data_IF_550364029501
#
_entry.id   IF_550364029501
#
_cell.length_a   1.000
_cell.length_b   1.000
_cell.length_c   1.000
_cell.angle_alpha   90.00
_cell.angle_beta   90.00
_cell.angle_gamma   90.00
#
_symmetry.space_group_name_H-M   'P 1'
#
loop_
_entity.id
_entity.type
_entity.pdbx_description
1 polymer ?
#
# COMPACT_ATOMS: atom_id res chain seq x y z
N UNK A 1 0.32 4.32 -9.82
CA UNK A 1 0.19 2.88 -9.98
C UNK A 1 -0.92 2.46 -10.29
N UNK A 2 -1.98 3.12 -10.29
CA UNK A 2 -3.01 2.51 -11.05
C UNK A 2 -2.77 2.51 -13.00
N UNK A 3 -1.89 3.11 -13.45
CA UNK A 3 -1.36 2.57 -15.11
C UNK A 3 -0.68 1.39 -14.83
N UNK A 4 -0.04 0.99 -14.35
CA UNK A 4 0.72 0.10 -14.34
C UNK A 4 0.40 -1.37 -13.57
N UNK A 5 -0.31 -1.37 -12.62
CA UNK A 5 -1.00 -2.40 -12.09
C UNK A 5 -2.21 -3.54 -13.14
N UNK A 6 -1.20 -4.29 -13.78
CA UNK A 6 -2.46 -5.16 -14.47
C UNK A 6 -1.90 -6.57 -13.71
N UNK A 7 -2.97 -7.66 -13.97
CA UNK A 7 -2.91 -9.01 -13.51
C UNK A 7 -1.81 -9.55 -12.86
N UNK A 8 -0.50 -9.22 -13.54
CA UNK A 8 1.24 -9.57 -13.35
C UNK A 8 1.51 -8.73 -12.32
N UNK A 9 1.41 -8.05 -11.56
CA UNK A 9 1.74 -7.35 -10.41
C UNK A 9 0.70 -8.06 -8.81
N UNK A 10 2.03 -8.20 -8.16
CA UNK A 10 1.01 -8.61 -6.58
C UNK A 10 1.33 -7.62 -5.43
N UNK A 11 0.40 -7.30 -5.06
CA UNK A 11 0.97 -5.98 -3.75
C UNK A 11 0.66 -6.47 -3.02
N UNK A 12 1.99 -6.15 -2.03
CA UNK A 12 1.68 -6.48 -0.47
C UNK A 12 1.72 -5.13 0.35
N UNK A 13 1.10 -5.01 0.98
CA UNK A 13 0.54 -3.59 1.53
C UNK A 13 1.37 -3.74 3.36
N UNK A 14 1.50 -2.38 4.08
CA UNK A 14 0.79 -2.21 5.34
C UNK A 14 -0.51 -2.01 5.46
N UNK A 15 -0.53 -1.51 6.95
CA UNK A 15 -1.97 -1.07 7.40
C UNK A 15 -2.81 0.16 7.03
N UNK A 16 -2.26 0.73 6.02
CA UNK A 16 -3.00 1.83 5.59
C UNK A 16 -3.17 1.60 4.09
N UNK A 17 -4.49 0.67 3.70
CA UNK A 17 -4.15 -0.06 2.40
C UNK A 17 -5.58 0.12 1.69
N UNK A 18 -6.58 1.30 2.18
CA UNK A 18 -7.21 1.30 1.47
C UNK A 18 -7.71 1.37 0.15
N UNK A 19 -6.84 2.31 -0.37
CA UNK A 19 -6.76 3.13 -1.77
C UNK A 19 -6.33 1.78 -2.99
N UNK A 20 -5.13 0.85 -2.51
CA UNK A 20 -5.07 -0.14 -3.33
C UNK A 20 -6.47 -1.26 -3.81
N UNK A 21 -6.97 -1.82 -2.70
CA UNK A 21 -8.06 -2.70 -3.47
C UNK A 21 -9.28 -1.65 -4.08
N UNK A 22 -9.38 -0.33 -3.88
CA UNK A 22 -10.04 0.34 -4.74
C UNK A 22 -9.37 0.48 -6.72
N UNK A 23 -8.52 1.03 -6.24
CA UNK A 23 -7.25 1.28 -7.54
C UNK A 23 -7.14 0.04 -8.36
N UNK A 24 -7.06 -1.27 -7.99
CA UNK A 24 -7.26 -2.62 -8.16
C UNK A 24 -8.51 -2.79 -9.03
N UNK A 25 -9.49 -1.99 -8.47
CA UNK A 25 -11.12 -2.17 -8.93
C UNK A 25 -11.81 -3.31 -7.94
N UNK A 26 -11.32 -3.40 -6.71
CA UNK A 26 -12.13 -3.93 -5.37
C UNK A 26 -13.45 -3.18 -5.45
N UNK A 27 -14.72 -3.21 -5.62
CA UNK A 27 -15.78 -2.64 -5.64
C UNK A 27 -15.84 -1.71 -4.19
N UNK A 28 -16.37 -0.75 -4.22
CA UNK A 28 -15.96 -0.13 -3.14
C UNK A 28 -17.19 0.19 -1.50
N UNK A 29 -18.36 -0.91 -2.12
CA UNK A 29 -18.81 -1.16 -1.14
C UNK A 29 -18.54 -2.80 -0.41
N UNK A 30 -17.58 -3.36 -0.82
CA UNK A 30 -16.90 -4.59 -0.01
C UNK A 30 -15.56 -4.40 0.65
N UNK A 31 -15.20 -3.00 0.40
CA UNK A 31 -13.80 -2.28 1.30
C UNK A 31 -14.84 -1.13 2.08
N UNK A 32 -15.70 -0.99 2.09
CA UNK A 32 -16.84 -0.48 3.01
C UNK A 32 -17.80 -1.44 4.04
N UNK A 33 -17.91 -2.55 3.61
CA UNK A 33 -18.26 -3.36 4.38
C UNK A 33 -17.34 -4.10 5.42
N UNK A 34 -16.24 -4.00 5.00
CA UNK A 34 -14.78 -4.77 6.17
C UNK A 34 -14.28 -3.87 6.12
N UNK A 35 -14.87 -2.32 6.40
CA UNK A 35 -14.34 -1.53 7.47
C UNK A 35 -14.89 -1.16 9.04
N UNK A 36 -16.96 -1.85 8.26
CA UNK A 36 -17.75 -1.86 9.38
C UNK A 36 -18.01 -3.06 9.81
N UNK A 37 -16.76 -3.96 9.57
CA UNK A 37 -16.89 -5.26 10.17
C UNK A 37 -17.57 -6.03 9.85
N UNK A 38 -18.70 -6.22 8.50
CA UNK A 38 -19.32 -7.01 7.94
C UNK A 38 -18.66 -8.04 7.02
N UNK A 39 -19.88 -8.97 7.20
CA UNK A 39 -19.62 -10.62 7.24
C UNK A 39 -19.05 -10.35 5.46
N UNK A 40 -19.91 -9.54 4.51
CA UNK A 40 -19.57 -9.60 3.07
C UNK A 40 -18.68 -8.33 2.53
N UNK A 41 -17.65 -8.23 3.19
CA UNK A 41 -16.32 -7.81 3.42
C UNK A 41 -15.33 -8.34 3.00
N UNK A 42 -14.33 -7.89 1.95
CA UNK A 42 -13.00 -8.60 1.81
C UNK A 42 -12.43 -9.36 2.32
N UNK A 43 -12.55 -9.43 3.63
CA UNK A 43 -11.94 -9.90 4.72
C UNK A 43 -12.95 -10.52 5.36
N UNK A 44 -14.13 -11.21 5.24
CA UNK A 44 -15.19 -11.53 5.82
C UNK A 44 -15.63 -10.81 7.29
N UNK A 45 -15.38 -9.23 7.44
CA UNK A 45 -15.29 -8.48 8.46
C UNK A 45 -14.82 -8.73 9.53
N UNK A 46 -13.45 -9.56 9.40
CA UNK A 46 -12.34 -9.99 10.70
C UNK A 46 -10.90 -9.16 10.41
N UNK A 47 -11.04 -8.63 9.19
CA UNK A 47 -9.60 -7.79 8.88
C UNK A 47 -9.98 -5.94 9.35
N UNK A 48 -11.39 -5.11 9.12
CA UNK A 48 -11.39 -4.13 9.56
C UNK A 48 -10.47 -3.11 8.71
N UNK A 49 -9.90 -2.50 9.07
CA UNK A 49 -9.51 -0.93 8.39
C UNK A 49 -7.74 -1.57 7.79
N UNK A 50 -7.32 -2.76 8.42
CA UNK A 50 -6.04 -2.81 8.42
C UNK A 50 -5.32 -4.16 7.14
N UNK A 51 -6.52 -4.73 7.46
CA UNK A 51 -6.35 -6.38 6.35
C UNK A 51 -6.89 -6.59 6.05
N UNK A 52 -7.13 -5.91 4.50
CA UNK A 52 -7.84 -6.02 3.39
C UNK A 52 -7.27 -7.01 2.05
N UNK A 53 -7.95 -7.87 1.73
CA UNK A 53 -7.51 -8.96 0.68
C UNK A 53 -8.07 -9.17 -0.49
N UNK A 54 -7.43 -9.40 -1.62
CA UNK A 54 -8.67 -9.37 -2.64
C UNK A 54 -7.62 -10.51 -3.54
N UNK A 55 -7.64 -11.66 -3.42
CA UNK A 55 -6.82 -12.53 -4.25
C UNK A 55 -7.17 -12.75 -5.51
N UNK A 56 -8.13 -12.37 -5.93
CA UNK A 56 -8.41 -12.43 -7.53
C UNK A 56 -7.48 -10.84 -8.10
N UNK A 57 -7.67 -9.69 -7.83
CA UNK A 57 -6.73 -8.80 -8.05
C UNK A 57 -5.86 -8.92 -7.79
N UNK A 58 -4.72 -9.92 -7.24
CA UNK A 58 -3.68 -9.71 -6.42
C UNK A 58 -3.49 -9.25 -5.45
N UNK A 59 -4.12 -8.48 -4.60
CA UNK A 59 -3.86 -7.38 -3.53
C UNK A 59 -3.82 -8.58 -2.24
N UNK A 60 -2.55 -8.93 -2.16
CA UNK A 60 -2.16 -9.94 -0.55
C UNK A 60 -2.49 -9.40 0.60
N UNK A 61 -2.83 -8.63 0.49
CA UNK A 61 -3.27 -7.77 1.81
C UNK A 61 -2.55 -6.92 2.49
N UNK A 62 -3.29 -5.98 3.74
CA UNK A 62 -2.32 -5.08 4.82
C UNK A 62 -1.77 -5.88 5.32
N UNK A 63 -1.10 -5.63 6.40
CA UNK A 63 -0.19 -5.85 7.82
C UNK A 63 -0.24 -5.23 8.96
N UNK A 64 -1.30 -5.33 10.22
CA UNK A 64 -0.73 -4.40 11.29
C UNK A 64 0.13 -3.98 11.93
N UNK A 65 1.48 -5.37 11.70
CA UNK A 65 2.45 -5.69 12.27
C UNK A 65 3.49 -4.70 11.53
N UNK A 66 4.37 -3.73 12.10
CA UNK A 66 5.22 -2.05 11.61
C UNK A 66 6.33 -3.51 10.64
N UNK A 67 6.47 -3.03 9.37
CA UNK A 67 7.78 -4.15 8.87
C UNK A 67 7.36 -5.46 8.74
N UNK A 68 6.82 -6.10 9.28
CA UNK A 68 5.84 -7.98 9.22
C UNK A 68 5.73 -7.92 7.17
N UNK A 69 5.41 -7.02 6.73
CA UNK A 69 5.29 -7.30 5.09
C UNK A 69 6.50 -7.10 3.97
N UNK A 70 7.38 -6.58 4.48
CA UNK A 70 8.60 -6.85 4.22
C UNK A 70 9.21 -8.39 3.07
N UNK A 71 9.37 -9.60 4.63
CA UNK A 71 9.58 -10.55 4.00
C UNK A 71 8.10 -11.52 3.77
N UNK A 72 7.32 -11.09 3.65
CA UNK A 72 6.19 -11.55 2.68
C UNK A 72 5.76 -11.25 1.75
N UNK A 73 6.42 -9.71 1.28
CA UNK A 73 6.30 -9.48 -0.47
C UNK A 73 7.61 -10.15 -0.66
N UNK A 74 8.44 -10.10 -0.39
CA UNK A 74 10.05 -11.41 -1.05
C UNK A 74 9.64 -12.52 -1.34
N UNK A 75 8.78 -13.13 0.20
CA UNK A 75 8.27 -14.89 0.11
C UNK A 75 7.60 -14.84 -1.46
N UNK A 76 6.42 -13.30 -1.91
CA UNK A 76 5.61 -13.69 -2.73
C UNK A 76 6.64 -13.81 -4.35
N UNK A 77 7.18 -12.93 -4.26
CA UNK A 77 8.16 -12.47 -5.51
C UNK A 77 8.64 -13.84 -5.89
N UNK A 78 9.70 -14.71 -4.38
CA UNK A 78 10.26 -15.60 -4.62
C UNK A 78 9.49 -16.58 -5.25
N UNK A 79 7.93 -16.88 -4.56
CA UNK A 79 7.01 -17.69 -5.23
C UNK A 79 6.72 -17.60 -6.79
N UNK A 80 6.88 -16.86 -6.96
CA UNK A 80 6.24 -16.00 -8.79
C UNK A 80 7.82 -16.70 -9.81
N UNK A 81 8.60 -16.21 -8.96
CA UNK A 81 10.16 -16.46 -9.32
C UNK A 81 9.91 -18.01 -9.83
N UNK A 82 9.50 -18.90 -8.26
CA UNK A 82 9.89 -20.28 -8.66
C UNK A 82 9.38 -20.71 -9.64
N UNK A 83 8.05 -21.02 -10.21
CA UNK A 83 7.05 -21.14 -10.72
C UNK A 83 6.89 -20.66 -12.21
N UNK A 84 7.98 -19.77 -12.47
CA UNK A 84 8.61 -18.65 -13.41
C UNK A 84 7.25 -18.21 -14.04
N UNK A 85 6.40 -17.34 -13.73
CA UNK A 85 5.20 -16.50 -13.57
C UNK A 85 6.09 -15.21 -14.06
N UNK A 86 5.93 -14.25 -15.00
CA UNK A 86 5.83 -13.42 -15.32
C UNK A 86 5.44 -11.49 -14.20
N UNK A 87 5.04 -12.63 -13.00
CA UNK A 87 4.99 -11.15 -11.84
C UNK A 87 6.05 -10.34 -10.91
N UNK A 88 5.91 -8.79 -10.95
CA UNK A 88 6.69 -8.16 -10.17
C UNK A 88 5.53 -7.97 -8.82
N UNK A 89 6.37 -8.19 -7.86
CA UNK A 89 6.14 -8.20 -6.30
C UNK A 89 6.02 -6.75 -5.98
N UNK A 90 4.79 -5.48 -5.59
CA UNK A 90 5.65 -4.30 -4.92
C UNK A 90 5.29 -4.64 -3.75
N UNK A 91 5.61 -4.21 -2.88
CA UNK A 91 5.82 -4.23 -1.52
C UNK A 91 6.05 -3.11 -0.81
N UNK A 92 4.52 -2.23 -0.33
CA UNK A 92 4.88 -1.23 0.73
C UNK A 92 5.48 -1.61 1.85
N UNK A 93 5.76 -0.42 1.97
CA UNK A 93 6.06 0.28 3.74
C UNK A 93 6.21 1.11 4.36
N UNK A 94 6.14 2.15 5.53
CA UNK A 94 6.13 3.28 5.82
C UNK A 94 7.82 3.77 5.94
N UNK A 95 7.84 4.67 6.65
CA UNK A 95 9.69 5.15 6.89
C UNK A 95 9.91 4.33 7.94
N UNK A 96 8.70 4.68 9.29
CA UNK A 96 9.79 3.77 10.31
C UNK A 96 9.05 2.36 10.07
N UNK A 97 8.77 1.70 9.45
CA UNK A 97 9.18 0.58 9.13
C UNK A 97 10.46 0.03 8.31
N UNK A 98 10.84 0.96 7.78
CA UNK A 98 12.04 0.61 6.78
C UNK A 98 13.22 0.55 8.19
N UNK A 99 13.02 0.74 9.58
CA UNK A 99 13.81 0.98 10.50
C UNK A 99 13.65 -0.64 11.32
N UNK A 100 13.07 -1.63 10.86
CA UNK A 100 12.78 -2.77 11.16
C UNK A 100 13.68 -3.88 10.70
N UNK A 101 14.83 -5.02 11.80
CA UNK A 101 15.80 -6.04 11.19
C UNK A 101 15.33 -6.60 9.98
N UNK A 102 14.09 -7.00 10.04
CA UNK A 102 14.02 -7.95 8.38
C UNK A 102 13.59 -7.14 7.53
N UNK A 103 14.11 -5.70 7.30
CA UNK A 103 14.28 -5.51 6.10
C UNK A 103 15.77 -5.37 5.75
N UNK A 104 16.84 -5.67 6.60
CA UNK A 104 18.15 -5.95 6.09
C UNK A 104 17.84 -7.33 5.70
N UNK A 105 17.51 -8.47 5.87
CA UNK A 105 17.02 -9.79 6.20
C UNK A 105 17.17 -9.98 4.55
N UNK A 106 15.87 -9.34 4.30
CA UNK A 106 14.73 -9.22 3.37
C UNK A 106 15.98 -8.93 2.05
N UNK A 107 16.55 -7.63 1.99
CA UNK A 107 17.06 -7.10 0.83
C UNK A 107 18.50 -8.02 0.91
N UNK A 108 18.89 -8.56 1.50
CA UNK A 108 19.92 -9.23 1.60
C UNK A 108 19.35 -10.69 0.46
N UNK A 109 18.54 -11.34 0.91
CA UNK A 109 17.68 -12.57 0.09
C UNK A 109 17.37 -12.11 -1.10
N UNK A 110 16.41 -11.09 -1.08
CA UNK A 110 16.17 -10.75 -2.31
C UNK A 110 16.94 -9.94 -3.44
N UNK A 111 18.45 -9.70 -3.10
CA UNK A 111 19.52 -8.95 -3.79
C UNK A 111 19.96 -11.10 -4.17
N UNK A 112 20.73 -11.28 -3.32
CA UNK A 112 20.93 -13.11 -3.80
C UNK A 112 20.40 -13.74 -4.72
N UNK A 113 18.96 -13.50 -4.67
CA UNK A 113 17.74 -14.40 -5.45
C UNK A 113 17.70 -13.91 -6.68
N UNK A 114 17.99 -12.31 -6.73
CA UNK A 114 17.81 -11.77 -7.83
C UNK A 114 16.07 -11.61 -8.14
N UNK A 115 15.05 -11.22 -7.23
CA UNK A 115 13.88 -11.48 -6.68
C UNK A 115 13.28 -10.15 -7.84
N UNK A 116 12.11 -10.63 -8.02
CA UNK A 116 11.67 -9.70 -8.93
C UNK A 116 10.15 -8.63 -7.90
N UNK A 117 11.06 -8.05 -7.31
CA UNK A 117 10.18 -6.87 -6.25
C UNK A 117 10.84 -5.89 -6.13
N UNK A 118 9.61 -4.88 -5.99
CA UNK A 118 9.94 -3.82 -6.14
C UNK A 118 9.32 -2.74 -4.39
N UNK A 119 10.31 -3.03 -3.62
CA UNK A 119 10.00 -2.55 -2.15
C UNK A 119 10.00 -0.77 -2.24
N UNK A 120 8.94 -0.45 -1.98
CA UNK A 120 8.66 0.97 -1.70
C UNK A 120 8.38 1.38 -0.51
N UNK A 121 8.94 2.54 0.20
CA UNK A 121 9.45 3.36 1.43
C UNK A 121 8.43 4.16 1.14
N UNK A 122 7.14 4.25 1.65
CA UNK A 122 6.26 5.85 1.49
C UNK A 122 6.54 6.60 3.03
N UNK A 123 7.53 7.56 2.46
CA UNK A 123 8.40 8.57 3.07
C UNK A 123 7.06 9.22 3.82
N UNK A 124 6.03 9.44 4.13
CA UNK A 124 5.64 10.44 4.86
C UNK A 124 6.20 11.57 5.97
N UNK A 125 7.40 11.01 5.98
CA UNK A 125 8.05 11.81 7.08
C UNK A 125 8.06 11.53 8.87
N UNK A 126 6.87 11.11 8.93
CA UNK A 126 6.17 11.02 10.12
C UNK A 126 5.56 9.08 10.17
N UNK A 127 6.85 8.67 11.63
CA UNK A 127 6.20 7.18 11.48
C UNK A 127 4.97 7.58 13.45
N UNK A 128 3.94 7.80 13.36
CA UNK A 128 3.20 8.40 14.18
C UNK A 128 3.01 9.72 14.25
N UNK A 129 3.59 9.99 15.30
CA UNK A 129 4.03 11.40 15.92
C UNK A 129 5.72 11.83 15.92
N UNK A 130 6.20 11.07 15.59
CA UNK A 130 7.49 11.18 15.45
C UNK A 130 8.67 10.61 13.96
N UNK A 131 9.15 12.37 13.96
CA UNK A 131 9.72 12.35 12.80
C UNK A 131 11.01 11.31 11.51
N UNK A 132 11.21 11.44 11.01
CA UNK A 132 12.71 10.37 10.52
C UNK A 132 13.94 11.30 10.73
N UNK A 133 14.00 12.49 10.96
CA UNK A 133 15.17 12.63 11.52
C UNK A 133 15.10 13.04 13.22
N UNK A 134 14.27 12.63 13.58
CA UNK A 134 14.46 12.70 15.07
C UNK A 134 15.27 10.50 15.32
N UNK A 135 14.57 9.61 14.62
CA UNK A 135 14.87 8.47 14.67
C UNK A 135 15.69 8.09 13.93
N UNK A 136 16.29 8.80 12.75
CA UNK A 136 17.31 8.40 12.15
C UNK A 136 18.89 9.00 12.15
N UNK A 137 19.80 7.97 11.97
CA UNK A 137 20.99 8.91 11.51
C UNK A 137 21.23 9.62 10.33
N UNK A 138 20.62 8.58 9.62
CA UNK A 138 21.11 8.71 7.73
C UNK A 138 18.91 9.26 7.41
N UNK A 139 18.83 10.21 6.42
CA UNK A 139 17.26 10.79 6.38
C UNK A 139 17.29 10.21 5.11
N UNK A 140 18.08 10.29 4.33
CA UNK A 140 17.88 9.68 2.85
C UNK A 140 17.94 8.33 2.91
N UNK A 141 16.78 7.24 2.93
CA UNK A 141 16.65 6.10 3.01
C UNK A 141 15.94 5.74 2.10
N UNK A 142 16.63 6.15 0.74
CA UNK A 142 17.60 5.29 -0.54
C UNK A 142 18.74 4.39 -0.17
N UNK A 143 19.25 5.10 0.83
CA UNK A 143 20.61 4.67 0.85
C UNK A 143 20.96 3.80 1.74
N UNK A 144 19.83 2.47 2.26
CA UNK A 144 19.35 1.81 3.06
C UNK A 144 19.48 0.74 1.83
N UNK A 145 19.39 0.71 0.43
CA UNK A 145 19.90 -0.41 -0.25
C UNK A 145 21.44 -0.83 -0.67
N UNK A 146 22.17 0.62 -0.34
CA UNK A 146 23.54 0.73 -1.12
C UNK A 146 24.30 -0.62 -0.28
N UNK A 147 24.24 -0.72 0.75
CA UNK A 147 24.97 -1.67 1.25
C UNK A 147 24.58 -3.39 0.74
N UNK A 148 23.43 -3.38 0.17
CA UNK A 148 23.06 -4.99 -0.92
C UNK A 148 23.66 -4.18 -2.17
N UNK A 149 24.33 -3.36 -2.73
CA UNK A 149 24.06 -2.98 -4.35
C UNK A 149 22.81 -3.12 -4.60
N UNK A 150 21.76 -2.64 -4.44
CA UNK A 150 20.38 -2.82 -4.64
C UNK A 150 20.14 -1.39 -5.40
N UNK A 151 19.74 -1.24 -6.70
CA UNK A 151 19.22 0.19 -7.30
C UNK A 151 18.42 0.52 -6.21
N UNK A 152 18.95 1.84 -5.87
CA UNK A 152 17.90 2.65 -5.30
C UNK A 152 17.45 4.43 -5.84
N UNK A 153 16.45 4.82 -5.48
CA UNK A 153 15.92 6.23 -5.94
C UNK A 153 15.30 6.69 -4.84
N UNK A 154 15.26 8.02 -4.92
CA UNK A 154 14.31 8.91 -3.84
C UNK A 154 13.80 9.22 -5.23
N UNK A 155 12.16 9.92 -4.55
CA UNK A 155 11.64 9.85 -5.61
C UNK A 155 9.98 11.02 -5.41
N UNK A 156 9.75 12.44 -5.85
CA UNK A 156 9.15 13.01 -5.49
C UNK A 156 7.51 12.31 -5.47
N UNK A 157 6.70 11.90 -4.19
CA UNK A 157 5.49 11.31 -4.08
C UNK A 157 4.31 12.12 -4.14
N UNK A 158 4.92 13.72 -3.97
CA UNK A 158 3.56 14.57 -4.86
C UNK A 158 3.83 14.47 -6.62
N UNK A 159 4.39 14.07 -7.09
CA UNK A 159 4.40 13.83 -8.64
C UNK A 159 4.13 12.51 -9.10
N UNK A 160 2.31 12.06 -9.64
CA UNK A 160 2.22 11.10 -9.86
C UNK A 160 3.33 10.66 -11.38
N UNK A 161 3.58 11.34 -12.14
CA UNK A 161 4.06 10.67 -13.21
C UNK A 161 5.33 10.43 -13.01
N UNK A 162 6.73 11.45 -12.21
CA UNK A 162 7.76 10.41 -11.21
C UNK A 162 7.53 9.40 -10.68
N UNK A 163 5.99 9.01 -10.09
CA UNK A 163 6.18 7.41 -9.19
C UNK A 163 5.26 6.93 -10.23
N UNK A 164 4.94 7.09 -11.00
CA UNK A 164 4.38 6.35 -12.49
C UNK A 164 5.89 5.69 -13.30
N UNK A 165 6.79 6.71 -13.66
CA UNK A 165 7.75 6.23 -14.58
C UNK A 165 8.90 5.35 -13.44
N UNK A 166 9.31 5.61 -12.16
CA UNK A 166 10.01 4.97 -11.03
C UNK A 166 9.59 3.51 -11.21
N UNK A 167 8.18 3.66 -11.02
CA UNK A 167 7.69 2.28 -10.98
C UNK A 167 7.73 1.35 -11.86
N UNK A 168 7.73 1.66 -13.23
CA UNK A 168 7.57 1.18 -14.61
C UNK A 168 9.32 0.60 -15.01
N UNK A 169 9.74 1.88 -14.60
CA UNK A 169 11.40 1.26 -15.04
C UNK A 169 11.72 0.05 -14.15
N UNK A 170 11.30 0.43 -12.91
CA UNK A 170 11.62 -1.13 -11.89
C UNK A 170 11.00 -2.25 -11.98
N UNK A 171 9.49 -2.24 -12.59
CA UNK A 171 8.93 -3.60 -12.83
C UNK A 171 9.79 -3.71 -13.77
N UNK A 172 10.06 -3.41 -14.99
CA UNK A 172 10.91 -3.89 -16.18
C UNK A 172 12.58 -4.43 -15.49
N UNK A 173 12.66 -3.53 -14.38
CA UNK A 173 13.86 -4.40 -14.17
C UNK A 173 13.92 -5.85 -13.97
N UNK A 174 12.74 -6.07 -12.32
CA UNK A 174 12.53 -6.73 -12.31
C UNK A 174 11.74 -8.23 -12.89
N UNK A 175 11.11 -7.71 -14.13
CA UNK A 175 10.84 -8.45 -15.03
C UNK A 175 12.00 -9.52 -15.96
N UNK A 176 13.25 -8.22 -16.28
CA UNK A 176 14.41 -9.33 -17.09
C UNK A 176 15.12 -9.85 -15.83
N UNK A 177 14.53 -10.14 -14.64
CA UNK A 177 15.63 -10.90 -13.71
C UNK A 177 16.80 -10.15 -13.53
N UNK A 178 16.73 -8.74 -13.37
CA UNK A 178 18.29 -8.33 -12.91
C UNK A 178 18.10 -7.68 -11.09
N UNK A 179 16.75 -8.06 -10.81
CA UNK A 179 17.08 -7.90 -9.23
C UNK A 179 15.94 -7.37 -8.77
N UNK A 180 15.47 -6.78 -7.43
CA UNK A 180 15.04 -5.55 -6.88
C UNK A 180 15.35 -4.50 -6.57
N UNK A 181 14.17 -3.58 -6.51
CA UNK A 181 14.50 -2.24 -6.51
C UNK A 181 14.11 -1.59 -5.60
N UNK A 182 14.74 -0.59 -4.87
CA UNK A 182 14.17 0.16 -3.50
C UNK A 182 13.50 1.29 -4.41
N UNK A 183 12.61 2.19 -3.70
CA UNK A 183 12.00 3.06 -3.69
C UNK A 183 11.65 3.98 -2.76
N UNK A 184 12.68 5.04 -2.41
CA UNK A 184 12.45 6.02 -1.49
C UNK A 184 10.81 7.35 -2.19
N UNK A 185 9.96 7.34 -1.75
CA UNK A 185 9.03 7.86 -2.84
C UNK A 185 8.12 9.35 -1.23
N UNK A 186 9.06 10.16 -1.93
CA UNK A 186 8.94 11.26 -0.31
C UNK A 186 7.25 11.89 -0.97
N UNK A 187 6.29 11.38 0.26
CA UNK A 187 5.17 12.01 0.43
C UNK A 187 4.63 13.03 1.75
N UNK A 188 3.50 13.01 1.63
CA UNK A 188 3.12 13.54 2.94
C UNK A 188 2.13 13.16 3.34
N UNK A 189 1.41 13.31 4.73
CA UNK A 189 0.40 12.88 5.11
C UNK A 189 -0.63 14.22 5.52
N UNK A 190 -1.23 14.29 5.03
CA UNK A 190 -2.26 15.55 5.83
C UNK A 190 -2.98 15.99 7.13
N UNK A 191 -3.45 14.57 7.25
CA UNK A 191 -4.34 14.26 8.52
C UNK A 191 -3.06 13.65 9.68
N UNK A 192 -3.56 13.45 10.53
CA UNK A 192 -2.87 12.72 11.72
C UNK A 192 -2.90 11.93 11.15
N UNK A 193 -2.36 10.69 12.59
CA UNK A 193 -1.79 9.09 12.27
C UNK A 193 -3.18 8.51 12.30
N UNK A 194 -4.00 8.73 13.05
CA UNK A 194 -5.81 8.39 13.57
C UNK A 194 -6.37 9.35 14.04
N UNK A 195 -8.11 9.20 14.21
CA UNK A 195 -8.71 10.02 14.35
C UNK A 195 -8.41 10.71 16.00
N UNK A 196 -7.83 10.26 16.67
CA UNK A 196 -7.56 10.62 17.56
C UNK A 196 -6.12 11.26 18.07
N UNK A 197 -5.11 11.37 16.91
CA UNK A 197 -3.91 12.30 16.63
C UNK A 197 -4.25 13.67 17.40
N UNK A 198 -3.78 14.66 17.97
CA UNK A 198 -3.69 15.93 17.97
C UNK A 198 -2.85 16.74 17.31
N UNK A 199 -1.88 16.08 16.58
CA UNK A 199 -1.11 16.45 15.82
C UNK A 199 -0.14 17.56 15.83
N UNK A 200 0.07 17.72 17.61
CA UNK A 200 1.26 18.64 18.33
C UNK A 200 2.76 18.53 17.88
N UNK A 201 2.95 17.35 17.04
CA UNK A 201 4.29 17.00 16.87
C UNK A 201 4.47 17.91 15.31
N UNK A 202 3.77 18.86 14.75
CA UNK A 202 4.32 19.46 13.20
C UNK A 202 3.34 21.11 13.63
N UNK A 203 3.56 21.77 12.94
CA UNK A 203 3.55 23.16 12.37
C UNK A 203 1.92 22.56 11.62
N UNK A 204 1.08 24.05 11.76
CA UNK A 204 -0.15 24.14 10.68
C UNK A 204 0.97 24.95 8.91
N UNK A 205 1.89 25.33 9.45
CA UNK A 205 2.75 26.27 8.23
C UNK A 205 3.47 24.75 7.33
N UNK A 206 4.32 24.04 8.49
CA UNK A 206 4.63 22.59 7.46
C UNK A 206 3.75 21.99 6.55
N UNK A 207 2.05 21.65 7.21
CA UNK A 207 1.11 20.85 6.28
C UNK A 207 0.80 21.93 5.21
N UNK A 208 0.51 23.19 5.28
CA UNK A 208 0.29 23.85 4.21
C UNK A 208 1.39 24.16 3.13
N UNK A 209 2.57 24.11 3.43
CA UNK A 209 3.42 23.95 2.68
C UNK A 209 3.14 22.71 1.34
N UNK A 210 2.82 21.66 2.14
CA UNK A 210 2.54 20.76 1.11
C UNK A 210 1.39 20.53 0.18
N UNK A 211 0.42 20.92 0.91
CA UNK A 211 -1.05 21.14 0.27
C UNK A 211 -1.07 21.73 -0.74
N UNK A 212 0.08 23.26 -0.50
CA UNK A 212 -0.09 23.82 -2.08
C UNK A 212 0.69 23.08 -3.54
N UNK A 213 1.65 21.87 -2.75
CA UNK A 213 2.03 20.73 -3.68
C UNK A 213 0.89 19.68 -3.80
N UNK A 214 -0.29 19.57 -3.79
CA UNK A 214 -1.26 18.50 -3.84
C UNK A 214 -1.63 17.67 -5.10
N UNK A 215 -1.18 16.53 -5.01
CA UNK A 215 -0.73 15.96 -6.14
C UNK A 215 -2.37 15.94 -7.47
N UNK A 216 -3.11 15.76 -6.21
CA UNK A 216 -4.96 15.91 -7.19
C UNK A 216 -4.70 17.28 -7.91
N UNK A 217 -4.91 18.28 -7.25
CA UNK A 217 -4.73 19.90 -7.88
C UNK A 217 -3.67 19.55 -9.08
N UNK A 218 -2.59 19.28 -9.07
CA UNK A 218 -1.68 19.17 -9.93
C UNK A 218 -2.21 18.61 -10.94
N UNK A 219 -2.56 17.37 -11.20
CA UNK A 219 -3.46 16.40 -12.29
C UNK A 219 -4.41 16.92 -13.06
N UNK A 220 -5.63 17.61 -11.71
CA UNK A 220 -6.30 18.51 -12.51
C UNK A 220 -6.11 19.33 -13.33
N UNK A 221 -4.98 20.25 -12.76
CA UNK A 221 -4.39 21.58 -13.39
C UNK A 221 -3.64 21.15 -15.05
N UNK A 222 -2.90 20.07 -15.12
CA UNK A 222 -2.65 19.05 -15.80
C UNK A 222 -4.07 19.11 -16.94
N UNK A 223 -4.69 18.06 -16.71
CA UNK A 223 -6.01 17.98 -17.16
C UNK A 223 -6.33 18.91 -18.03
N UNK A 224 -6.89 20.01 -17.41
CA UNK A 224 -7.48 21.12 -18.11
C UNK A 224 -6.48 22.40 -18.65
N UNK A 225 -5.42 21.93 -18.63
CA UNK A 225 -4.31 23.19 -19.54
C UNK A 225 -4.28 22.42 -20.66
N UNK A 226 -4.20 20.74 -20.97
CA UNK A 226 -4.01 19.74 -22.46
C UNK A 226 -5.66 20.01 -22.46
N UNK A 227 -6.62 20.30 -22.12
CA UNK A 227 -8.26 19.93 -22.90
C UNK A 227 -8.60 18.98 -22.56
N UNK A 228 -7.95 17.96 -21.75
CA UNK A 228 -8.29 16.36 -21.74
C UNK A 228 -9.49 15.54 -21.34
N UNK A 229 -10.11 17.28 -20.39
CA UNK A 229 -11.46 17.31 -20.05
C UNK A 229 -11.73 18.94 -19.77
N UNK A 230 -12.86 19.22 -19.09
CA UNK A 230 -13.60 19.87 -18.89
C UNK A 230 -13.53 20.11 -17.46
N UNK A 231 -13.65 21.12 -16.65
CA UNK A 231 -14.50 21.57 -15.00
C UNK A 231 -15.46 20.81 -15.07
N UNK A 232 -16.62 21.04 -16.14
CA UNK A 232 -17.83 20.04 -15.19
C UNK A 232 -17.86 18.91 -15.44
N UNK A 233 -16.96 18.10 -16.45
CA UNK A 233 -16.70 17.05 -16.43
C UNK A 233 -16.26 16.22 -15.52
N UNK A 234 -15.32 16.79 -14.80
CA UNK A 234 -14.29 16.98 -13.54
C UNK A 234 -15.43 16.59 -12.19
N UNK A 235 -16.25 17.59 -12.27
CA UNK A 235 -17.18 17.91 -11.52
C UNK A 235 -18.36 16.81 -11.49
N UNK A 236 -18.73 16.16 -12.75
CA UNK A 236 -19.38 15.24 -12.71
C UNK A 236 -18.85 13.78 -12.48
N UNK A 237 -17.77 13.55 -12.65
CA UNK A 237 -16.75 12.51 -11.85
C UNK A 237 -16.73 12.66 -10.53
N UNK A 238 -16.80 13.70 -9.60
CA UNK A 238 -16.73 13.85 -8.49
C UNK A 238 -17.98 13.25 -7.62
N UNK A 239 -19.08 14.20 -8.55
CA UNK A 239 -20.74 13.48 -7.98
C UNK A 239 -20.85 12.11 -8.00
N UNK A 240 -20.45 11.60 -9.05
CA UNK A 240 -20.56 9.89 -9.62
C UNK A 240 -19.86 9.46 -8.40
N UNK A 241 -18.74 9.54 -8.07
CA UNK A 241 -17.87 8.91 -6.94
C UNK A 241 -18.40 9.71 -5.72
N UNK A 242 -19.35 10.04 -5.14
CA UNK A 242 -20.14 10.82 -4.16
C UNK A 242 -21.08 9.57 -3.96
N UNK A 243 -21.70 9.62 -5.08
CA UNK A 243 -23.33 8.46 -5.11
C UNK A 243 -22.36 7.23 -4.70
N UNK A 244 -21.35 6.72 -5.19
CA UNK A 244 -20.86 5.23 -4.92
C UNK A 244 -20.22 5.10 -3.77
N UNK A 245 -19.76 6.19 -3.19
CA UNK A 245 -19.36 6.16 -1.52
C UNK A 245 -20.76 5.99 -0.96
N UNK A 246 -21.81 6.55 -1.14
CA UNK A 246 -23.13 6.36 -0.54
C UNK A 246 -23.97 5.69 -0.29
N UNK A 247 -23.49 4.72 -1.80
CA UNK A 247 -24.09 3.02 -2.09
C UNK A 247 -23.68 2.18 -1.17
N UNK A 248 -21.75 2.03 -0.95
CA UNK A 248 -20.85 1.75 -0.37
C UNK A 248 -21.41 1.60 1.21
N UNK A 249 -21.56 2.71 2.14
CA UNK A 249 -22.26 3.15 2.93
C UNK A 249 -23.66 2.30 3.41
N UNK A 250 -24.38 2.68 2.78
CA UNK A 250 -25.79 1.51 2.55
C UNK A 250 -25.90 0.24 3.00
N UNK A 251 -24.91 0.03 1.56
CA UNK A 251 -24.52 -1.14 1.79
C UNK A 251 -24.21 -2.30 2.60
N UNK A 252 -23.13 -1.81 3.18
CA UNK A 252 -22.26 -1.76 4.64
C UNK A 252 -23.08 -2.02 5.92
N UNK A 253 -24.31 -0.86 5.73
CA UNK A 253 -25.34 -0.39 6.93
C UNK A 253 -25.77 -1.82 6.86
N UNK A 254 -26.53 -2.37 5.48
CA UNK A 254 -27.39 -3.80 5.73
C UNK A 254 -26.79 -4.73 5.62
N UNK A 255 -25.44 -4.93 5.71
CA UNK A 255 -25.17 -6.11 5.51
C UNK A 255 -25.02 -6.70 6.85
N UNK A 256 -25.18 -8.03 7.07
CA UNK A 256 -24.95 -8.57 8.15
C UNK A 256 -23.51 -9.18 8.61
N UNK A 257 -23.89 -9.01 10.23
CA UNK A 257 -22.67 -9.46 11.04
C UNK A 257 -22.14 -10.67 10.99
N UNK A 258 -20.92 -11.38 10.63
CA UNK A 258 -20.37 -12.22 10.69
C UNK A 258 -20.74 -13.20 12.47
N UNK A 259 -21.01 -14.50 12.01
CA UNK A 259 -21.53 -15.38 12.95
C UNK A 259 -20.80 -15.76 13.82
N UNK A 260 -20.94 -16.05 14.69
CA UNK A 260 -20.06 -16.30 16.55
C UNK A 260 -19.38 -17.92 16.07
N UNK A 261 -19.85 -18.28 15.10
CA UNK A 261 -19.50 -19.71 14.84
C UNK A 261 -17.92 -19.43 13.90
N UNK A 262 -18.22 -18.63 13.00
CA UNK A 262 -16.73 -17.88 12.22
C UNK A 262 -15.47 -17.43 12.92
N UNK A 263 -15.50 -17.38 14.39
CA UNK A 263 -14.52 -17.20 15.24
C UNK A 263 -13.51 -18.12 15.42
N UNK A 264 -13.53 -19.41 14.43
CA UNK A 264 -13.05 -20.40 14.71
C UNK A 264 -12.75 -20.95 13.37
N UNK A 265 -13.01 -20.52 12.14
CA UNK A 265 -13.03 -20.81 10.92
C UNK A 265 -11.92 -19.87 10.33
N UNK A 266 -11.55 -19.90 9.45
CA UNK A 266 -10.26 -19.58 8.70
C UNK A 266 -8.90 -19.27 9.69
N UNK A 267 -8.83 -20.41 10.51
CA UNK A 267 -7.59 -20.19 11.59
C UNK A 267 -6.28 -20.63 11.20
N UNK A 268 -6.95 -22.11 10.36
CA UNK A 268 -6.19 -23.58 9.94
C UNK A 268 -6.36 -23.90 9.16
N UNK A 269 -5.78 -24.83 8.29
CA UNK A 269 -6.62 -25.59 7.34
C UNK A 269 -7.51 -26.86 7.89
N UNK A 270 -6.68 -27.53 8.72
CA UNK A 270 -7.33 -28.59 9.73
C UNK A 270 -8.52 -28.25 10.39
N UNK A 271 -8.94 -28.85 10.54
CA UNK A 271 -10.63 -28.58 11.38
C UNK A 271 -10.19 -28.86 12.93
N UNK A 272 -9.43 -29.69 13.09
CA UNK A 272 -8.95 -30.78 14.44
C UNK A 272 -7.95 -29.72 15.37
N UNK A 273 -7.63 -28.81 14.60
CA UNK A 273 -6.68 -27.57 15.24
C UNK A 273 -7.37 -26.99 16.99
N UNK A 274 -6.39 -27.00 18.11
CA UNK A 274 -5.07 -27.10 18.47
C UNK A 274 -5.20 -28.59 18.63
N UNK A 275 -4.53 -29.30 18.21
CA UNK A 275 -3.89 -31.17 17.57
C UNK A 275 -3.79 -31.72 19.37
N UNK A 276 -4.25 -30.83 20.41
CA UNK A 276 -3.86 -31.59 21.71
C UNK A 276 -5.57 -32.72 21.73
N UNK A 277 -4.95 -33.89 21.40
CA UNK A 277 -5.42 -35.04 21.90
C UNK A 277 -5.04 -35.80 22.68
N UNK A 278 -5.18 -35.74 24.00
CA UNK A 278 -4.78 -35.88 25.19
C UNK A 278 -5.26 -37.72 24.86
#
# INVERSE_FOLDING_TARGET
CSGLVGSEMCIRDRYRDHAHPLVLGTDPKFVMAEMFGKKTGTSKGKGGSMHMFDKERNLFGGHGIVGGQIGLGAGIAFADKYRKEDHVTVCFMGDGAARQGMLHETFNMAMTWKLPVIFIIENNQYAMGTSVERTSNVTDLETLGASYKMPSATVDGMSPEAVHDAIAEAAERGRKGEGPTLLDIQTYRYKGHSMSDPQKYRTKDEVAGYVERDPIAHVRGVILENKWNTEEELKAVEKEVKAQVEEAIKFAEESPLPDASELYEDVYMQSDYPFVND
#
